data_IF_951712506017
#
_entry.id   IF_951712506017
#
_cell.length_a   1.000
_cell.length_b   1.000
_cell.length_c   1.000
_cell.angle_alpha   90.00
_cell.angle_beta   90.00
_cell.angle_gamma   90.00
#
_symmetry.space_group_name_H-M   'P 1'
#
loop_
_entity.id
_entity.type
_entity.pdbx_description
1 polymer ?
#
# COMPACT_ATOMS: atom_id res chain seq x y z
N UNK A 1 -7.61 -46.49 -63.81
CA UNK A 1 -8.21 -46.39 -64.36
C UNK A 1 -9.44 -45.39 -64.40
N UNK A 2 -9.45 -44.09 -65.13
CA UNK A 2 -10.55 -44.11 -66.20
C UNK A 2 -12.32 -43.97 -65.70
N UNK A 3 -12.96 -42.78 -64.80
CA UNK A 3 -13.61 -41.91 -65.73
C UNK A 3 -15.21 -42.39 -66.54
N UNK A 4 -15.97 -41.65 -65.63
CA UNK A 4 -17.07 -40.75 -66.70
C UNK A 4 -18.34 -40.27 -65.63
N UNK A 5 -18.32 -38.94 -65.98
CA UNK A 5 -19.46 -38.19 -65.92
C UNK A 5 -20.93 -38.35 -66.34
N UNK A 6 -22.14 -38.38 -66.55
CA UNK A 6 -23.16 -37.31 -67.42
C UNK A 6 -24.13 -37.82 -68.03
N UNK A 7 -25.12 -37.69 -67.93
CA UNK A 7 -26.38 -37.32 -68.79
C UNK A 7 -27.68 -38.33 -69.46
N UNK A 8 -28.43 -38.19 -69.78
CA UNK A 8 -29.76 -37.25 -69.88
C UNK A 8 -31.22 -37.76 -69.78
N UNK A 9 -31.74 -37.21 -69.20
CA UNK A 9 -33.34 -36.72 -69.45
C UNK A 9 -34.05 -37.71 -70.40
N UNK A 10 -35.44 -38.42 -70.16
CA UNK A 10 -36.51 -38.06 -70.88
C UNK A 10 -37.51 -38.51 -70.45
N UNK A 11 -38.85 -38.14 -70.59
CA UNK A 11 -40.11 -37.99 -70.43
C UNK A 11 -41.35 -39.01 -69.86
N UNK A 12 -42.31 -37.95 -69.38
CA UNK A 12 -43.37 -38.62 -69.29
C UNK A 12 -44.23 -39.55 -70.21
N UNK A 13 -45.16 -40.39 -69.22
CA UNK A 13 -46.30 -40.74 -69.63
C UNK A 13 -47.15 -41.19 -68.73
N UNK A 14 -48.21 -40.07 -69.08
CA UNK A 14 -49.52 -40.54 -68.37
C UNK A 14 -50.26 -41.44 -68.49
N UNK A 15 -50.65 -42.95 -67.92
CA UNK A 15 -51.54 -43.34 -68.17
C UNK A 15 -52.87 -43.45 -67.20
N UNK A 16 -53.71 -42.82 -66.86
CA UNK A 16 -54.40 -42.95 -65.47
C UNK A 16 -54.92 -44.63 -65.71
N UNK A 17 -55.52 -45.41 -64.93
CA UNK A 17 -56.58 -46.05 -64.61
C UNK A 17 -56.46 -46.11 -63.43
N UNK A 18 -57.97 -45.76 -62.51
CA UNK A 18 -58.36 -45.79 -61.16
C UNK A 18 -58.85 -46.72 -61.09
N UNK A 19 -58.25 -47.48 -60.15
CA UNK A 19 -59.05 -48.13 -58.93
C UNK A 19 -58.83 -48.20 -57.46
N UNK A 20 -59.74 -47.51 -56.75
CA UNK A 20 -60.17 -47.28 -55.47
C UNK A 20 -59.59 -48.22 -54.76
N UNK A 21 -58.75 -48.80 -53.75
CA UNK A 21 -58.08 -49.24 -52.79
C UNK A 21 -58.14 -48.35 -51.65
N UNK A 22 -59.24 -47.83 -50.53
CA UNK A 22 -58.97 -47.42 -49.77
C UNK A 22 -58.27 -47.94 -48.88
N UNK A 23 -57.03 -47.90 -48.60
CA UNK A 23 -56.36 -47.87 -47.52
C UNK A 23 -55.37 -46.38 -47.08
N UNK A 24 -55.79 -45.62 -45.67
CA UNK A 24 -54.99 -44.81 -45.67
C UNK A 24 -53.42 -44.90 -44.92
N UNK A 25 -52.58 -44.53 -45.91
CA UNK A 25 -50.86 -44.26 -46.37
C UNK A 25 -50.86 -43.47 -44.20
N UNK A 26 -49.88 -44.08 -43.52
CA UNK A 26 -49.55 -43.50 -42.14
C UNK A 26 -49.35 -42.02 -42.44
N UNK A 27 -49.94 -40.55 -42.59
CA UNK A 27 -49.21 -39.71 -42.27
C UNK A 27 -48.42 -39.55 -41.45
N UNK A 28 -46.58 -39.80 -42.13
CA UNK A 28 -45.78 -39.54 -41.12
C UNK A 28 -46.26 -37.93 -40.30
N UNK A 29 -46.11 -37.48 -39.31
CA UNK A 29 -46.45 -36.34 -38.58
C UNK A 29 -45.43 -35.52 -39.25
N UNK A 30 -45.14 -34.38 -39.57
CA UNK A 30 -44.17 -33.06 -39.99
C UNK A 30 -43.46 -33.09 -39.07
N UNK A 31 -41.99 -33.72 -38.66
CA UNK A 31 -41.25 -33.33 -37.47
C UNK A 31 -41.47 -31.89 -37.07
N UNK A 32 -42.29 -31.81 -35.94
CA UNK A 32 -43.03 -30.73 -34.87
C UNK A 32 -41.75 -30.25 -34.73
N UNK A 33 -41.36 -29.17 -35.11
CA UNK A 33 -39.94 -28.59 -34.86
C UNK A 33 -39.93 -27.78 -33.44
N UNK A 34 -39.22 -28.41 -32.62
CA UNK A 34 -38.96 -27.58 -30.83
C UNK A 34 -39.23 -26.31 -31.12
N UNK A 35 -40.32 -25.39 -30.27
CA UNK A 35 -39.97 -24.22 -29.81
C UNK A 35 -38.88 -24.02 -29.67
N UNK A 36 -38.52 -22.89 -30.57
CA UNK A 36 -37.06 -22.34 -30.28
C UNK A 36 -37.44 -20.74 -29.52
N UNK A 37 -36.75 -20.46 -28.63
CA UNK A 37 -37.05 -19.76 -27.34
C UNK A 37 -35.68 -18.50 -27.71
N UNK A 38 -35.73 -17.37 -27.05
CA UNK A 38 -34.26 -16.61 -27.07
C UNK A 38 -33.95 -16.12 -25.60
N UNK A 39 -33.08 -15.50 -25.77
CA UNK A 39 -32.06 -14.73 -24.40
C UNK A 39 -31.91 -13.96 -24.78
N UNK A 40 -32.19 -12.30 -25.11
CA UNK A 40 -31.70 -11.40 -25.04
C UNK A 40 -30.88 -11.04 -24.05
N UNK A 41 -29.46 -10.53 -24.21
CA UNK A 41 -28.39 -9.95 -23.45
C UNK A 41 -28.16 -8.30 -23.62
N UNK A 42 -28.34 -7.63 -22.59
CA UNK A 42 -28.27 -6.35 -22.62
C UNK A 42 -27.20 -6.21 -21.67
N UNK A 43 -25.93 -5.83 -22.11
CA UNK A 43 -24.22 -5.69 -21.20
C UNK A 43 -24.67 -4.11 -20.43
N UNK A 44 -25.19 -3.57 -20.72
CA UNK A 44 -25.54 -2.25 -20.18
C UNK A 44 -24.45 -1.54 -19.86
N UNK A 45 -23.54 -1.65 -21.16
CA UNK A 45 -22.47 -0.43 -20.97
C UNK A 45 -21.26 -0.93 -20.93
N UNK A 46 -20.81 -2.59 -20.75
CA UNK A 46 -19.84 -3.55 -20.93
C UNK A 46 -18.60 -3.05 -21.86
N UNK A 47 -17.36 -3.07 -21.67
CA UNK A 47 -16.60 -3.20 -22.59
C UNK A 47 -16.12 -4.20 -23.42
N UNK A 48 -16.11 -5.46 -22.81
CA UNK A 48 -16.24 -7.00 -23.19
C UNK A 48 -17.12 -7.66 -22.64
N UNK A 49 -18.10 -8.79 -23.74
CA UNK A 49 -18.60 -9.85 -23.22
C UNK A 49 -18.11 -10.74 -23.84
N UNK A 50 -18.80 -12.33 -23.28
CA UNK A 50 -18.16 -13.87 -23.58
C UNK A 50 -19.27 -14.78 -23.03
N UNK A 51 -19.68 -15.07 -24.26
CA UNK A 51 -20.64 -16.41 -23.62
C UNK A 51 -20.51 -17.84 -24.06
N UNK A 52 -20.95 -18.81 -23.28
CA UNK A 52 -20.10 -20.33 -23.65
C UNK A 52 -20.45 -20.71 -25.19
N UNK A 53 -21.19 -20.75 -26.12
CA UNK A 53 -22.06 -21.07 -27.40
C UNK A 53 -20.89 -19.65 -28.30
N UNK A 54 -20.35 -18.83 -28.18
CA UNK A 54 -19.63 -17.85 -29.01
C UNK A 54 -18.20 -17.42 -28.91
N UNK A 55 -17.94 -18.65 -29.89
CA UNK A 55 -16.71 -18.51 -30.62
C UNK A 55 -16.34 -17.05 -30.83
N UNK A 56 -16.56 -15.66 -30.38
CA UNK A 56 -16.46 -14.57 -31.09
C UNK A 56 -15.69 -13.62 -29.73
N UNK A 57 -14.49 -13.57 -29.64
CA UNK A 57 -14.15 -12.48 -28.91
C UNK A 57 -14.37 -11.12 -29.34
N UNK A 58 -15.59 -10.68 -29.53
CA UNK A 58 -15.70 -9.15 -29.60
C UNK A 58 -16.99 -9.51 -29.79
N UNK A 59 -17.91 -8.58 -29.07
CA UNK A 59 -19.57 -8.68 -29.07
C UNK A 59 -19.79 -6.98 -28.45
N UNK A 60 -20.50 -6.09 -28.86
CA UNK A 60 -20.09 -4.70 -28.72
C UNK A 60 -21.94 -4.06 -28.61
N UNK A 61 -22.74 -4.81 -28.65
CA UNK A 61 -23.95 -4.63 -28.53
C UNK A 61 -25.27 -5.69 -28.13
N UNK A 62 -26.40 -5.41 -28.21
CA UNK A 62 -27.62 -6.61 -27.39
C UNK A 62 -27.42 -7.50 -28.13
N UNK A 63 -27.48 -8.67 -27.69
CA UNK A 63 -27.17 -10.19 -28.10
C UNK A 63 -28.30 -10.89 -27.74
N UNK A 64 -28.93 -11.55 -29.39
CA UNK A 64 -29.90 -12.84 -28.90
C UNK A 64 -29.19 -13.92 -29.27
N UNK A 65 -29.50 -14.94 -28.26
CA UNK A 65 -29.21 -16.42 -28.35
C UNK A 65 -30.30 -17.42 -28.33
N UNK A 66 -30.75 -18.18 -29.26
CA UNK A 66 -31.64 -18.97 -29.67
C UNK A 66 -31.15 -20.87 -28.78
N UNK A 67 -32.09 -20.70 -28.16
CA UNK A 67 -32.34 -22.19 -27.69
C UNK A 67 -33.24 -23.01 -27.49
N UNK A 68 -33.29 -24.05 -26.98
CA UNK A 68 -34.09 -25.26 -26.70
C UNK A 68 -34.06 -25.72 -25.25
N UNK A 69 -35.41 -26.01 -24.83
CA UNK A 69 -35.54 -26.46 -23.52
C UNK A 69 -34.81 -27.52 -22.75
N UNK A 70 -34.09 -28.72 -23.33
CA UNK A 70 -33.05 -29.37 -23.08
C UNK A 70 -31.70 -28.83 -22.29
N UNK A 71 -32.11 -28.57 -20.91
CA UNK A 71 -31.16 -28.32 -20.40
C UNK A 71 -29.38 -27.74 -20.57
N UNK A 72 -29.83 -26.61 -21.09
CA UNK A 72 -28.60 -25.74 -21.87
C UNK A 72 -27.87 -25.07 -20.55
N UNK A 73 -26.67 -25.44 -20.69
CA UNK A 73 -25.44 -23.98 -19.31
C UNK A 73 -24.97 -23.26 -20.43
N UNK A 74 -25.39 -22.11 -20.15
CA UNK A 74 -24.85 -20.96 -20.45
C UNK A 74 -24.07 -19.94 -19.66
N UNK A 75 -22.74 -19.87 -19.84
CA UNK A 75 -21.74 -19.11 -18.93
C UNK A 75 -21.95 -17.39 -20.08
N UNK A 76 -22.04 -16.63 -18.84
CA UNK A 76 -22.05 -14.87 -19.09
C UNK A 76 -21.07 -14.42 -18.47
N UNK A 77 -20.33 -14.39 -19.64
CA UNK A 77 -19.32 -13.07 -18.62
C UNK A 77 -19.03 -11.61 -19.25
N UNK A 78 -18.66 -10.97 -18.64
CA UNK A 78 -18.80 -9.30 -19.21
C UNK A 78 -17.62 -8.69 -18.09
N UNK A 79 -17.13 -7.62 -18.94
CA UNK A 79 -16.12 -6.99 -18.38
C UNK A 79 -16.27 -5.55 -18.45
N UNK A 80 -16.53 -4.45 -17.67
CA UNK A 80 -16.02 -3.12 -17.86
C UNK A 80 -15.46 -2.25 -16.91
N UNK A 81 -14.40 -1.36 -17.39
CA UNK A 81 -13.65 -0.87 -17.02
C UNK A 81 -13.29 -0.32 -15.44
N UNK A 82 -13.65 -0.37 -14.61
CA UNK A 82 -13.34 0.51 -12.60
C UNK A 82 -14.90 0.08 -12.36
N UNK A 83 -15.38 -1.24 -13.02
CA UNK A 83 -16.86 -1.52 -12.28
C UNK A 83 -16.80 -3.42 -11.71
N UNK A 84 -17.10 -3.71 -10.95
CA UNK A 84 -17.29 -4.84 -11.30
C UNK A 84 -18.76 -5.61 -11.61
N UNK A 85 -18.84 -6.81 -12.15
CA UNK A 85 -20.56 -7.29 -12.41
C UNK A 85 -20.79 -8.11 -11.20
N UNK A 86 -22.23 -7.59 -10.79
CA UNK A 86 -22.88 -7.79 -9.52
C UNK A 86 -23.80 -8.59 -9.98
N UNK A 87 -24.03 -9.11 -11.27
CA UNK A 87 -24.72 -10.28 -11.79
C UNK A 87 -25.75 -9.74 -12.83
N UNK A 88 -26.37 -10.61 -13.44
CA UNK A 88 -27.41 -10.44 -14.34
C UNK A 88 -29.02 -10.41 -13.55
N UNK A 89 -29.87 -9.42 -14.58
CA UNK A 89 -31.34 -10.02 -13.81
C UNK A 89 -32.07 -10.03 -15.21
N UNK A 90 -33.49 -10.51 -14.57
CA UNK A 90 -34.41 -10.58 -15.70
C UNK A 90 -35.18 -9.21 -16.14
N UNK A 91 -34.86 -7.36 -15.83
CA UNK A 91 -35.81 -6.92 -15.58
C UNK A 91 -34.74 -5.48 -15.36
N UNK A 92 -35.13 -4.29 -16.32
CA UNK A 92 -34.66 -3.33 -16.44
C UNK A 92 -34.15 -2.37 -14.67
N UNK A 93 -35.23 -2.54 -13.63
CA UNK A 93 -35.01 -2.29 -12.38
C UNK A 93 -34.09 -2.73 -11.68
N UNK A 94 -33.42 -4.16 -11.81
CA UNK A 94 -32.57 -5.13 -11.01
C UNK A 94 -33.40 -5.16 -9.72
N UNK A 95 -34.88 -5.25 -9.90
CA UNK A 95 -35.28 -6.26 -8.99
C UNK A 95 -35.41 -7.25 -9.27
N UNK A 96 -35.67 -8.56 -7.93
CA UNK A 96 -35.87 -9.80 -8.10
C UNK A 96 -34.34 -10.20 -7.57
N UNK A 97 -34.10 -12.17 -8.21
CA UNK A 97 -32.80 -12.86 -7.84
C UNK A 97 -31.91 -12.48 -8.90
N UNK A 98 -30.58 -11.97 -7.90
CA UNK A 98 -29.49 -11.91 -9.29
C UNK A 98 -29.34 -13.48 -10.04
N UNK A 99 -29.00 -13.53 -11.09
CA UNK A 99 -28.34 -14.67 -12.10
C UNK A 99 -27.36 -14.51 -12.06
N UNK A 100 -26.49 -15.68 -11.17
CA UNK A 100 -24.88 -15.95 -11.39
C UNK A 100 -24.21 -15.98 -12.42
N UNK A 101 -23.25 -15.84 -13.19
CA UNK A 101 -22.40 -16.32 -14.24
C UNK A 101 -22.82 -17.46 -15.03
N UNK A 102 -23.66 -18.90 -14.31
CA UNK A 102 -24.05 -19.68 -14.72
C UNK A 102 -25.28 -19.90 -14.62
N UNK A 103 -26.25 -20.14 -15.95
CA UNK A 103 -28.01 -20.45 -16.08
C UNK A 103 -28.01 -21.19 -17.33
N UNK A 104 -28.94 -21.63 -16.30
CA UNK A 104 -29.81 -23.13 -16.93
C UNK A 104 -30.74 -22.39 -17.46
N UNK A 105 -31.58 -23.30 -18.86
CA UNK A 105 -32.34 -22.48 -20.41
C UNK A 105 -33.15 -23.48 -19.38
N UNK A 106 -33.83 -24.04 -18.56
CA UNK A 106 -35.01 -24.74 -18.04
C UNK A 106 -36.37 -24.60 -18.64
N UNK A 107 -36.61 -23.34 -18.47
CA UNK A 107 -37.80 -22.57 -18.90
C UNK A 107 -37.85 -22.35 -20.28
N UNK A 108 -39.59 -22.10 -21.00
CA UNK A 108 -39.75 -22.47 -22.19
C UNK A 108 -40.44 -21.05 -22.47
N UNK A 109 -39.64 -20.46 -22.59
CA UNK A 109 -40.13 -18.82 -22.39
C UNK A 109 -39.01 -17.68 -22.95
N UNK A 110 -38.99 -16.68 -23.70
CA UNK A 110 -38.08 -15.89 -23.80
C UNK A 110 -37.77 -14.55 -22.77
N UNK A 111 -36.41 -14.37 -22.47
CA UNK A 111 -35.46 -14.56 -21.16
C UNK A 111 -35.11 -12.94 -21.97
N UNK A 112 -35.32 -12.11 -21.13
CA UNK A 112 -34.10 -10.88 -21.24
C UNK A 112 -33.36 -10.44 -19.55
N UNK A 113 -31.98 -10.00 -19.92
CA UNK A 113 -30.79 -10.31 -18.95
C UNK A 113 -29.63 -8.87 -19.35
N UNK A 114 -30.45 -8.51 -18.19
CA UNK A 114 -29.43 -6.94 -17.84
C UNK A 114 -27.86 -7.01 -17.11
N UNK A 115 -26.75 -6.41 -17.04
CA UNK A 115 -26.28 -6.63 -16.56
C UNK A 115 -25.97 -5.46 -15.75
N UNK A 116 -25.76 -5.74 -14.20
CA UNK A 116 -25.70 -5.02 -13.01
C UNK A 116 -24.37 -4.69 -12.83
N UNK A 117 -23.77 -3.05 -12.95
CA UNK A 117 -22.69 -3.22 -12.65
C UNK A 117 -22.62 -2.40 -11.02
N UNK A 118 -20.91 -3.02 -10.60
CA UNK A 118 -21.05 -1.67 -9.14
C UNK A 118 -19.83 -1.27 -9.31
N UNK A 119 -19.39 0.25 -9.06
CA UNK A 119 -18.50 0.57 -9.30
C UNK A 119 -17.32 0.22 -8.03
N UNK A 120 -15.91 0.10 -9.01
CA UNK A 120 -15.18 -0.29 -7.98
C UNK A 120 -14.22 0.95 -7.53
N UNK A 121 -14.21 0.79 -5.94
CA UNK A 121 -14.08 2.00 -5.04
C UNK A 121 -11.98 1.22 -4.94
N UNK A 122 -10.96 2.58 -4.77
CA UNK A 122 -10.01 2.29 -4.86
C UNK A 122 -9.30 2.98 -3.49
N UNK A 123 -8.30 2.71 -3.08
CA UNK A 123 -8.32 3.21 -1.81
C UNK A 123 -6.28 3.56 -1.94
N UNK A 124 -6.64 4.76 -1.55
CA UNK A 124 -5.09 5.81 -1.63
C UNK A 124 -4.62 6.05 -0.48
N UNK A 125 -3.73 5.43 -0.03
CA UNK A 125 -2.84 5.13 0.89
C UNK A 125 -1.50 6.28 1.34
N UNK A 126 -2.01 7.40 2.54
CA UNK A 126 -0.45 8.39 2.11
C UNK A 126 0.17 7.86 3.54
N UNK A 127 1.96 7.30 3.09
CA UNK A 127 2.46 6.90 3.57
C UNK A 127 3.26 8.46 4.48
N UNK A 128 3.35 8.53 5.70
CA UNK A 128 3.74 9.96 6.11
C UNK A 128 3.25 10.46 7.52
N UNK A 129 1.68 10.08 7.70
CA UNK A 129 0.81 10.32 9.00
C UNK A 129 1.15 10.09 10.41
N UNK A 130 2.40 9.55 10.43
CA UNK A 130 2.56 8.62 11.51
C UNK A 130 3.99 8.74 12.13
N UNK A 131 4.54 9.97 12.52
CA UNK A 131 6.02 10.46 12.75
C UNK A 131 6.00 11.26 14.59
N UNK A 132 4.64 10.62 15.10
CA UNK A 132 4.33 10.88 16.13
C UNK A 132 5.00 11.80 17.16
N UNK A 133 5.13 13.12 16.05
CA UNK A 133 5.96 14.25 16.45
C UNK A 133 4.71 15.72 16.17
N UNK A 134 3.85 15.92 15.99
CA UNK A 134 2.36 16.58 15.25
C UNK A 134 1.59 16.21 14.57
N UNK A 135 0.07 16.44 14.75
CA UNK A 135 -1.24 16.43 14.14
C UNK A 135 -0.84 16.88 13.12
N UNK A 136 -0.43 15.88 11.42
CA UNK A 136 -0.98 15.81 10.18
C UNK A 136 -2.23 16.04 9.91
N UNK A 137 -2.61 17.71 8.63
CA UNK A 137 -3.46 17.56 8.73
C UNK A 137 -3.35 17.37 6.99
N UNK A 138 -3.98 16.07 6.76
CA UNK A 138 -3.88 15.73 4.91
C UNK A 138 -5.23 16.15 4.54
N UNK A 139 -5.63 16.62 3.97
CA UNK A 139 -7.09 17.32 3.47
C UNK A 139 -7.63 16.50 2.03
N UNK A 140 -6.48 15.45 1.62
CA UNK A 140 -6.90 15.00 -0.14
C UNK A 140 -7.54 13.57 0.79
N UNK A 141 -8.52 13.08 -0.32
CA UNK A 141 -9.29 11.68 -0.19
C UNK A 141 -8.77 10.46 0.48
N UNK A 142 -9.06 9.45 0.91
CA UNK A 142 -8.26 8.10 0.79
C UNK A 142 -8.99 7.21 0.39
N UNK A 143 -9.70 7.41 -0.97
CA UNK A 143 -10.49 6.65 -1.67
C UNK A 143 -10.88 7.39 -3.15
N UNK A 144 -11.29 6.58 -4.37
CA UNK A 144 -11.71 7.19 -5.60
C UNK A 144 -12.29 6.09 -6.23
N UNK A 145 -13.02 5.96 -7.39
CA UNK A 145 -13.59 5.83 -8.33
C UNK A 145 -13.11 6.34 -9.65
N UNK A 146 -13.43 5.24 -10.64
CA UNK A 146 -13.57 5.87 -12.39
C UNK A 146 -14.40 7.20 -12.50
N UNK A 147 -15.22 7.25 -11.60
CA UNK A 147 -16.60 8.47 -11.72
C UNK A 147 -15.74 9.53 -10.60
N UNK A 148 -14.69 9.18 -9.85
CA UNK A 148 -14.34 10.69 -9.27
C UNK A 148 -14.01 11.65 -10.30
N UNK A 149 -13.31 11.36 -11.38
CA UNK A 149 -12.49 12.43 -12.02
C UNK A 149 -11.20 12.67 -11.62
N UNK A 150 -10.51 13.93 -12.15
CA UNK A 150 -9.18 14.26 -11.55
C UNK A 150 -9.18 14.82 -10.55
N UNK A 151 -8.50 14.10 -10.18
CA UNK A 151 -7.90 14.44 -7.94
C UNK A 151 -7.16 15.15 -8.27
N UNK A 152 -7.09 16.93 -7.90
CA UNK A 152 -6.09 17.28 -7.86
C UNK A 152 -5.31 17.12 -6.31
N UNK A 153 -4.28 16.85 -6.25
CA UNK A 153 -3.60 16.86 -4.80
C UNK A 153 -2.88 18.14 -4.40
N UNK A 154 -3.49 18.36 -3.24
CA UNK A 154 -3.39 19.24 -2.12
C UNK A 154 -1.91 18.94 -0.99
N UNK A 155 -1.34 20.01 -0.99
CA UNK A 155 -0.37 19.89 0.17
C UNK A 155 -1.15 19.66 1.80
N UNK A 156 -0.68 18.37 2.64
CA UNK A 156 -0.97 18.56 3.75
C UNK A 156 -0.28 19.12 4.86
N UNK A 157 -0.70 19.52 5.82
CA UNK A 157 0.61 20.32 7.07
C UNK A 157 0.68 19.80 8.01
N UNK A 158 2.39 19.98 8.52
CA UNK A 158 3.44 19.37 9.46
C UNK A 158 4.11 19.93 9.90
N UNK A 159 3.47 20.67 11.28
CA UNK A 159 4.24 21.86 11.90
C UNK A 159 4.92 22.27 11.44
N UNK A 160 6.16 23.01 11.41
CA UNK A 160 6.97 23.89 10.54
C UNK A 160 7.71 23.63 9.55
N UNK A 161 7.20 22.45 9.32
CA UNK A 161 8.34 21.43 7.40
C UNK A 161 7.53 22.06 6.63
N UNK A 162 8.43 22.41 5.45
CA UNK A 162 8.05 22.46 4.48
C UNK A 162 7.55 21.47 3.66
N UNK A 163 6.28 21.33 2.89
CA UNK A 163 6.02 20.23 2.21
C UNK A 163 6.46 20.52 0.44
N UNK A 164 7.45 19.35 0.18
CA UNK A 164 8.03 19.46 -1.15
C UNK A 164 7.46 18.63 -2.28
N UNK A 165 6.06 17.54 -1.85
CA UNK A 165 5.56 16.80 -2.92
C UNK A 165 5.22 15.49 -2.49
N UNK A 166 4.19 14.70 -3.43
CA UNK A 166 4.10 13.24 -2.98
C UNK A 166 4.90 12.80 -3.93
N UNK A 167 4.83 11.74 -3.56
CA UNK A 167 5.64 10.85 -4.57
C UNK A 167 5.18 9.01 -4.34
N UNK A 168 5.39 8.26 -5.55
CA UNK A 168 4.72 6.79 -5.47
C UNK A 168 6.23 6.04 -5.06
N UNK A 169 7.12 6.76 -4.46
CA UNK A 169 8.35 5.67 -3.84
C UNK A 169 8.75 6.64 -2.86
N UNK A 170 9.35 5.87 -1.45
CA UNK A 170 9.73 6.21 -0.43
C UNK A 170 11.39 6.99 -0.64
N UNK A 171 11.85 6.48 -1.65
CA UNK A 171 13.10 7.58 -2.22
C UNK A 171 12.92 8.71 -2.97
N UNK A 172 11.73 9.09 -2.59
CA UNK A 172 11.39 10.90 -3.17
C UNK A 172 12.07 10.68 -4.84
N UNK A 173 12.59 9.96 -5.54
CA UNK A 173 12.77 9.59 -6.79
C UNK A 173 11.49 10.23 -7.91
N UNK A 174 12.15 10.69 -8.81
CA UNK A 174 11.17 11.19 -10.25
C UNK A 174 10.61 12.48 -10.11
N UNK A 175 9.18 12.69 -10.44
CA UNK A 175 8.49 13.77 -10.39
C UNK A 175 7.38 13.89 -9.48
N UNK A 176 7.17 14.97 -8.62
CA UNK A 176 6.01 14.83 -7.50
C UNK A 176 4.83 14.18 -8.70
N UNK A 177 4.02 13.97 -7.81
CA UNK A 177 2.41 13.18 -7.99
C UNK A 177 1.71 14.52 -7.87
N UNK A 178 1.39 15.34 -8.17
CA UNK A 178 0.24 16.41 -8.00
C UNK A 178 -1.30 16.31 -8.57
N UNK A 179 -1.61 15.00 -9.10
CA UNK A 179 -3.05 14.88 -9.23
C UNK A 179 -3.24 12.93 -9.80
N UNK A 180 -4.26 12.75 -9.35
CA UNK A 180 -4.75 11.33 -9.34
C UNK A 180 -5.47 11.28 -10.58
N UNK A 181 -5.16 10.54 -11.98
CA UNK A 181 -6.44 10.16 -12.64
C UNK A 181 -7.25 9.01 -12.59
N UNK A 182 -8.66 9.26 -12.68
CA UNK A 182 -9.55 8.23 -12.26
C UNK A 182 -9.45 6.97 -12.87
N UNK A 183 -8.96 7.23 -14.38
CA UNK A 183 -8.44 6.19 -15.26
C UNK A 183 -7.14 5.33 -14.22
N UNK A 184 -6.95 5.32 -13.07
CA UNK A 184 -6.13 4.62 -12.36
C UNK A 184 -6.71 3.32 -11.92
N UNK A 185 -6.88 2.45 -11.70
CA UNK A 185 -7.47 1.25 -11.80
C UNK A 185 -6.65 0.39 -10.61
N UNK A 186 -6.15 1.24 -9.75
CA UNK A 186 -5.49 0.59 -8.63
C UNK A 186 -5.43 1.18 -7.53
N UNK A 187 -5.54 0.38 -5.98
CA UNK A 187 -4.97 1.25 -4.98
C UNK A 187 -3.69 1.56 -5.50
N UNK A 188 -3.25 3.20 -4.56
CA UNK A 188 -2.37 4.04 -4.98
C UNK A 188 -1.49 4.31 -3.05
N UNK A 189 -0.41 4.13 -3.34
CA UNK A 189 0.25 4.50 -2.05
C UNK A 189 1.37 5.99 -2.35
N UNK A 190 1.07 6.86 -1.82
CA UNK A 190 1.94 8.17 -1.90
C UNK A 190 3.10 8.16 -0.60
N UNK A 191 4.29 8.67 -0.92
CA UNK A 191 4.75 9.06 0.25
C UNK A 191 5.28 10.65 0.38
N UNK A 192 4.79 11.07 1.14
CA UNK A 192 5.12 13.03 1.43
C UNK A 192 6.80 12.94 1.63
N UNK A 193 7.30 14.31 0.95
CA UNK A 193 8.53 14.39 1.07
C UNK A 193 8.13 16.05 1.81
N UNK A 194 9.22 16.11 2.69
CA UNK A 194 9.39 16.89 3.64
C UNK A 194 10.50 17.57 3.50
N UNK A 195 10.55 19.40 4.04
CA UNK A 195 11.66 19.99 3.57
C UNK A 195 11.73 20.88 5.47
N UNK A 196 12.39 19.84 6.31
CA UNK A 196 12.11 20.22 7.80
C UNK A 196 13.70 21.91 7.83
N UNK A 197 13.11 22.96 8.22
CA UNK A 197 13.67 24.05 8.24
C UNK A 197 14.12 24.04 9.52
N UNK A 198 15.30 24.00 10.27
CA UNK A 198 15.72 24.21 11.03
C UNK A 198 16.17 25.75 11.63
N UNK A 199 16.15 26.34 12.59
CA UNK A 199 16.03 27.95 13.29
C UNK A 199 18.01 28.33 12.96
N UNK A 200 18.54 26.50 13.49
CA UNK A 200 19.74 27.18 13.37
C UNK A 200 20.70 25.73 13.12
N UNK A 201 21.88 25.64 12.95
CA UNK A 201 22.79 24.13 12.57
C UNK A 201 23.77 25.02 13.43
N UNK A 202 24.71 23.62 14.27
CA UNK A 202 25.59 23.54 14.65
C UNK A 202 26.53 22.45 14.04
N UNK A 203 27.52 22.30 13.66
CA UNK A 203 28.18 21.41 13.77
C UNK A 203 29.88 20.90 14.63
N UNK A 204 29.57 19.90 14.94
CA UNK A 204 30.35 19.15 15.66
C UNK A 204 31.53 18.67 15.09
N UNK A 205 33.12 19.23 14.96
CA UNK A 205 34.05 18.66 14.29
C UNK A 205 35.07 18.00 15.37
N UNK A 206 34.91 18.15 16.41
CA UNK A 206 36.13 18.08 17.45
C UNK A 206 35.37 16.63 18.16
N UNK A 207 36.15 16.20 19.13
CA UNK A 207 35.76 16.08 20.65
C UNK A 207 35.52 16.94 21.60
N UNK A 208 36.07 18.57 21.54
CA UNK A 208 36.14 19.15 22.43
C UNK A 208 34.47 19.84 22.31
N UNK A 209 33.97 19.93 20.95
CA UNK A 209 32.88 20.37 20.48
C UNK A 209 31.22 19.32 20.98
N UNK A 210 31.33 18.25 20.71
CA UNK A 210 30.57 17.20 21.51
C UNK A 210 30.47 17.35 23.20
N UNK A 211 31.47 17.62 23.63
CA UNK A 211 31.61 18.06 24.89
C UNK A 211 30.70 19.31 25.42
N UNK A 212 31.18 20.07 24.96
CA UNK A 212 30.55 21.65 24.50
C UNK A 212 29.02 21.52 24.40
N UNK A 213 28.65 20.69 23.24
CA UNK A 213 27.32 20.50 23.19
C UNK A 213 26.44 20.06 24.03
N UNK A 214 26.96 18.82 24.64
CA UNK A 214 26.24 17.95 26.04
C UNK A 214 26.02 19.00 27.28
N UNK A 215 27.61 19.61 27.48
CA UNK A 215 27.28 21.03 28.49
C UNK A 215 26.13 21.78 27.90
N UNK A 216 25.99 22.30 26.86
CA UNK A 216 25.09 23.41 26.96
C UNK A 216 23.30 22.93 26.91
N UNK A 217 23.17 21.37 26.77
CA UNK A 217 22.23 20.55 27.09
C UNK A 217 21.90 20.66 28.35
N UNK A 218 23.17 19.81 29.11
CA UNK A 218 23.06 20.47 30.79
C UNK A 218 22.88 21.48 31.07
N UNK A 219 23.25 22.28 30.45
CA UNK A 219 23.08 23.80 31.38
C UNK A 219 21.53 24.31 30.97
N UNK A 220 20.65 24.09 30.18
CA UNK A 220 19.28 24.00 29.35
C UNK A 220 19.25 24.43 28.10
N UNK A 221 20.08 24.52 27.46
CA UNK A 221 19.84 24.52 25.78
C UNK A 221 18.97 23.26 25.67
N UNK A 222 17.78 23.29 24.77
CA UNK A 222 17.53 21.68 24.31
C UNK A 222 17.39 21.52 23.14
N UNK A 223 17.91 22.93 22.16
CA UNK A 223 17.86 22.67 20.57
C UNK A 223 16.60 22.71 20.21
N UNK A 224 15.32 22.71 20.67
CA UNK A 224 14.73 22.52 20.01
C UNK A 224 14.67 23.24 18.30
N UNK A 225 13.83 22.43 17.59
CA UNK A 225 13.89 23.09 16.53
C UNK A 225 15.34 23.56 15.51
N UNK A 226 16.49 22.82 16.05
CA UNK A 226 17.86 23.29 15.64
C UNK A 226 18.31 21.55 14.95
N UNK A 227 19.37 22.10 14.50
CA UNK A 227 20.21 20.74 13.50
C UNK A 227 21.74 20.82 14.60
N UNK A 228 22.23 20.10 14.86
CA UNK A 228 23.42 19.24 15.60
C UNK A 228 23.76 18.22 14.47
N UNK A 229 24.95 18.69 13.40
CA UNK A 229 25.62 17.43 12.85
C UNK A 229 26.70 17.44 12.97
N UNK A 230 27.27 16.06 12.46
CA UNK A 230 28.61 15.61 12.63
C UNK A 230 29.08 16.24 11.79
N UNK A 231 30.44 16.52 11.61
CA UNK A 231 31.37 16.73 10.10
C UNK A 231 32.83 15.73 10.02
N UNK A 232 32.95 15.03 11.28
CA UNK A 232 34.13 14.03 11.00
C UNK A 232 33.81 12.93 12.12
N UNK A 233 34.47 11.63 12.08
CA UNK A 233 34.42 11.12 13.18
C UNK A 233 35.04 11.49 14.24
N UNK A 234 34.76 11.15 15.72
CA UNK A 234 34.80 11.51 16.74
C UNK A 234 35.52 10.72 17.79
N UNK A 235 36.61 10.66 18.09
CA UNK A 235 37.50 9.51 18.89
C UNK A 235 38.16 10.33 20.67
N UNK A 236 37.31 9.54 21.22
CA UNK A 236 37.80 10.15 22.50
C UNK A 236 39.01 9.99 23.04
N UNK A 237 39.89 9.02 22.39
CA UNK A 237 40.76 8.34 22.67
C UNK A 237 41.08 7.66 24.21
N UNK A 238 40.36 6.60 24.59
CA UNK A 238 40.04 6.09 26.07
C UNK A 238 41.30 5.60 26.11
N UNK A 239 42.49 6.38 27.43
CA UNK A 239 43.14 6.08 27.93
C UNK A 239 42.92 5.52 29.67
N UNK A 240 43.68 4.78 30.19
CA UNK A 240 43.38 4.34 31.23
C UNK A 240 42.86 5.13 31.86
N UNK A 241 42.64 6.27 32.25
CA UNK A 241 42.72 7.29 33.31
C UNK A 241 41.39 8.26 32.68
N UNK A 242 40.85 7.71 31.84
CA UNK A 242 39.41 8.34 31.32
C UNK A 242 38.39 7.80 31.93
N UNK A 243 37.68 7.31 33.19
CA UNK A 243 37.05 6.40 33.31
C UNK A 243 35.39 7.02 33.55
N UNK A 244 35.44 8.44 33.26
CA UNK A 244 34.25 9.12 33.08
C UNK A 244 34.79 10.20 32.43
N UNK A 245 34.80 10.13 31.11
CA UNK A 245 35.13 11.44 29.84
C UNK A 245 33.69 12.26 29.37
N UNK A 246 32.53 11.94 29.98
CA UNK A 246 31.75 12.18 28.55
C UNK A 246 30.30 12.03 29.68
N UNK A 247 29.44 13.28 29.38
CA UNK A 247 28.37 13.78 30.04
C UNK A 247 27.08 13.10 28.99
N UNK A 248 26.17 12.12 29.24
CA UNK A 248 25.21 12.05 28.67
C UNK A 248 24.53 13.28 28.06
N UNK A 249 24.11 13.34 26.81
CA UNK A 249 23.22 14.49 26.30
C UNK A 249 22.03 14.00 26.66
N UNK A 250 21.80 15.12 27.54
CA UNK A 250 20.08 15.31 28.10
C UNK A 250 19.93 14.88 29.09
N UNK A 251 19.06 15.23 30.19
CA UNK A 251 18.44 14.35 31.65
C UNK A 251 17.09 15.07 31.37
N UNK A 252 16.28 13.72 32.46
CA UNK A 252 15.02 14.11 32.74
C UNK A 252 14.70 16.01 32.91
N UNK A 253 15.63 16.25 33.43
CA UNK A 253 15.30 17.73 34.18
C UNK A 253 15.51 18.58 32.57
N UNK A 254 16.23 18.48 31.80
CA UNK A 254 17.25 18.87 30.96
C UNK A 254 16.95 18.04 29.51
N UNK A 255 16.29 17.84 29.32
CA UNK A 255 15.69 16.81 27.98
C UNK A 255 16.82 17.65 26.57
N UNK A 256 17.46 17.03 25.93
CA UNK A 256 17.11 17.09 24.40
C UNK A 256 16.53 17.38 23.57
N UNK A 257 16.16 17.95 22.70
CA UNK A 257 14.65 18.04 22.04
C UNK A 257 15.07 18.76 20.41
N UNK A 258 15.89 18.41 19.94
CA UNK A 258 16.54 19.23 18.76
C UNK A 258 16.77 17.95 17.58
N UNK A 259 17.60 17.84 16.65
CA UNK A 259 17.71 16.64 15.97
C UNK A 259 19.46 16.70 15.69
N UNK A 260 19.74 15.67 15.84
CA UNK A 260 21.24 15.38 16.18
C UNK A 260 21.32 14.21 14.61
N UNK A 261 22.14 14.82 13.53
CA UNK A 261 22.61 13.65 12.44
C UNK A 261 23.69 13.90 12.73
N UNK A 262 24.11 12.06 12.84
CA UNK A 262 25.94 11.60 12.46
C UNK A 262 25.94 11.85 11.39
N UNK A 263 25.60 12.09 10.05
CA UNK A 263 25.53 12.11 8.88
C UNK A 263 26.65 11.06 8.33
N UNK A 264 26.47 10.07 9.03
CA UNK A 264 27.30 8.28 8.83
C UNK A 264 28.22 8.36 9.83
N UNK A 265 28.71 9.07 10.55
CA UNK A 265 30.33 9.70 11.18
C UNK A 265 29.86 8.31 12.30
N UNK A 266 31.48 8.44 12.52
CA UNK A 266 31.15 7.34 14.01
C UNK A 266 31.64 8.32 15.40
N UNK A 267 31.02 7.93 16.46
CA UNK A 267 31.73 8.40 17.98
C UNK A 267 32.26 7.03 18.34
N UNK A 268 33.35 7.42 18.72
CA UNK A 268 34.10 6.49 19.91
C UNK A 268 34.94 6.42 20.78
N UNK A 269 34.97 5.74 21.86
CA UNK A 269 35.97 5.60 23.02
C UNK A 269 35.33 6.54 24.18
N UNK A 270 33.83 6.87 23.85
CA UNK A 270 33.42 7.57 25.76
C UNK A 270 33.06 6.45 26.30
N UNK A 271 33.12 7.11 27.56
CA UNK A 271 33.50 6.40 28.94
C UNK A 271 32.49 6.92 29.65
N UNK A 272 31.37 6.68 29.96
CA UNK A 272 29.98 7.13 31.34
C UNK A 272 30.19 6.32 32.60
N UNK A 273 30.68 6.70 33.72
CA UNK A 273 30.39 6.19 35.26
C UNK A 273 29.65 6.84 35.95
N UNK A 274 28.38 6.08 35.93
CA UNK A 274 27.02 6.54 36.53
C UNK A 274 26.34 5.77 36.97
N UNK A 275 26.95 4.80 38.07
CA UNK A 275 26.59 3.37 38.61
C UNK A 275 24.95 4.05 39.55
N UNK A 276 24.98 5.26 39.95
CA UNK A 276 23.35 5.55 40.83
C UNK A 276 22.84 6.68 39.63
N UNK A 277 22.93 6.58 38.50
CA UNK A 277 22.26 7.47 37.57
C UNK A 277 21.51 6.82 36.41
N UNK A 278 20.06 6.94 36.59
CA UNK A 278 19.43 6.72 35.32
C UNK A 278 19.33 7.31 34.17
N UNK A 279 19.23 6.75 33.30
CA UNK A 279 18.96 7.49 31.86
C UNK A 279 20.44 8.23 31.18
N UNK A 280 20.98 6.56 31.09
CA UNK A 280 22.50 6.55 30.46
C UNK A 280 22.70 5.88 28.78
N UNK A 281 23.50 6.89 28.24
CA UNK A 281 23.50 7.05 26.94
C UNK A 281 24.74 7.81 26.32
N UNK A 282 24.96 7.53 24.95
CA UNK A 282 25.55 8.49 24.27
C UNK A 282 24.12 9.77 24.45
N UNK A 283 23.52 9.59 24.07
CA UNK A 283 21.77 10.51 25.01
C UNK A 283 21.69 9.60 26.10
N UNK A 284 21.44 10.32 27.65
CA UNK A 284 20.81 10.28 28.37
C UNK A 284 19.44 10.11 28.65
N UNK A 285 18.93 11.46 28.27
CA UNK A 285 17.16 11.52 27.71
C UNK A 285 16.84 12.49 26.80
N UNK A 286 16.00 12.09 25.57
CA UNK A 286 15.71 12.67 24.89
C UNK A 286 14.30 13.05 24.83
N UNK A 287 13.52 14.08 24.71
CA UNK A 287 12.15 14.17 24.30
C UNK A 287 11.53 15.04 22.80
N UNK A 288 11.01 14.53 22.51
CA UNK A 288 10.30 14.99 20.75
C UNK A 288 11.60 14.87 20.11
N UNK A 289 12.97 14.79 20.11
CA UNK A 289 13.81 14.43 19.53
C UNK A 289 14.03 13.47 18.37
N UNK A 290 14.99 14.16 17.74
CA UNK A 290 15.82 12.62 16.41
C UNK A 290 17.01 13.03 16.15
N UNK A 291 17.26 11.41 16.79
CA UNK A 291 19.10 11.20 16.73
C UNK A 291 19.27 10.13 15.59
N UNK A 292 19.87 10.37 14.71
CA UNK A 292 19.82 9.77 13.33
C UNK A 292 21.59 9.40 12.57
N UNK A 293 21.81 8.57 12.03
CA UNK A 293 23.09 8.36 11.41
C UNK A 293 24.52 8.60 11.99
N UNK A 294 24.35 7.91 13.12
CA UNK A 294 25.17 7.73 14.21
C UNK A 294 25.90 6.10 14.27
N UNK A 295 26.82 6.09 14.30
CA UNK A 295 27.92 4.71 15.27
C UNK A 295 28.09 4.82 16.05
N UNK A 296 28.03 4.43 17.08
CA UNK A 296 28.97 4.36 18.42
C UNK A 296 29.87 3.10 18.20
N UNK A 297 31.40 3.55 18.70
CA UNK A 297 32.08 2.23 18.91
C UNK A 297 32.94 2.32 20.09
N UNK A 298 34.09 1.27 20.45
CA UNK A 298 34.62 1.27 21.56
C UNK A 298 34.57 1.78 22.96
N UNK A 299 32.85 2.29 23.32
CA UNK A 299 32.53 2.67 24.36
C UNK A 299 32.23 2.06 25.19
N UNK A 300 32.25 2.42 26.66
CA UNK A 300 31.72 1.98 27.86
C UNK A 300 30.77 3.07 28.84
N UNK A 301 29.32 2.41 29.41
CA UNK A 301 28.68 2.80 29.72
C UNK A 301 28.09 2.46 30.91
N UNK A 302 28.56 2.73 31.94
CA UNK A 302 27.56 2.28 33.46
C UNK A 302 26.63 2.99 33.69
N UNK A 303 25.15 2.87 33.72
CA UNK A 303 24.28 3.70 34.54
C UNK A 303 23.36 2.64 35.57
N UNK A 304 22.30 3.50 36.38
CA UNK A 304 21.82 2.29 37.04
C UNK A 304 20.67 1.79 36.12
N UNK A 305 19.57 2.40 36.20
CA UNK A 305 18.58 2.05 35.01
C UNK A 305 18.15 2.45 33.50
N UNK A 306 17.39 2.33 32.95
CA UNK A 306 17.07 2.79 31.69
C UNK A 306 18.80 3.21 30.69
N UNK A 307 19.68 2.19 30.91
CA UNK A 307 21.09 2.60 30.20
C UNK A 307 21.24 1.87 28.78
N UNK A 308 21.48 2.24 27.73
CA UNK A 308 21.34 2.45 26.51
C UNK A 308 22.58 2.41 25.97
N UNK A 309 22.80 2.16 24.23
CA UNK A 309 24.40 2.68 23.84
C UNK A 309 23.81 4.23 23.31
N UNK A 310 23.04 3.82 22.38
CA UNK A 310 22.74 5.08 21.98
C UNK A 310 21.86 6.23 22.85
N UNK A 311 20.89 5.58 22.98
CA UNK A 311 20.07 6.38 24.36
C UNK A 311 19.80 5.72 25.48
N UNK A 312 19.73 6.31 26.39
CA UNK A 312 18.99 5.91 27.68
C UNK A 312 18.00 5.61 27.53
N UNK A 313 16.85 7.03 27.42
CA UNK A 313 15.18 7.26 27.59
C UNK A 313 14.90 8.12 26.66
N UNK A 314 13.68 7.17 25.96
CA UNK A 314 13.37 7.76 24.80
C UNK A 314 12.28 8.15 24.91
N UNK A 315 11.87 9.69 25.10
CA UNK A 315 10.49 10.26 25.39
C UNK A 315 9.73 10.81 23.89
N UNK A 316 9.29 10.47 22.99
CA UNK A 316 8.35 10.60 21.52
C UNK A 316 9.09 10.96 20.79
N UNK A 317 10.98 10.50 20.62
CA UNK A 317 12.08 10.43 19.99
C UNK A 317 11.97 9.47 19.21
N UNK A 318 12.78 9.82 18.45
CA UNK A 318 13.00 9.28 16.73
C UNK A 318 14.45 8.51 17.11
N UNK A 319 14.82 7.45 16.61
CA UNK A 319 16.21 6.95 16.53
C UNK A 319 16.19 6.50 15.29
N UNK A 320 16.46 6.79 14.16
CA UNK A 320 16.81 6.11 12.76
C UNK A 320 18.40 5.77 12.33
N UNK A 321 18.59 4.79 11.65
CA UNK A 321 20.03 4.68 11.13
C UNK A 321 21.02 4.76 12.43
N UNK A 322 20.80 4.41 13.03
CA UNK A 322 22.10 4.42 14.09
C UNK A 322 22.66 2.93 14.57
N UNK A 323 23.64 3.02 14.90
CA UNK A 323 24.64 1.78 15.45
C UNK A 323 25.12 1.60 16.24
N UNK A 324 25.13 0.68 17.03
CA UNK A 324 26.25 0.49 18.40
C UNK A 324 26.60 -0.75 18.08
N UNK A 325 28.55 -0.32 17.97
CA UNK A 325 29.17 -1.62 17.50
C UNK A 325 29.43 -3.12 18.82
N UNK A 326 29.74 -4.08 18.26
CA UNK A 326 29.86 -4.92 19.02
C UNK A 326 31.01 -4.70 20.08
N UNK A 327 32.05 -3.88 20.33
CA UNK A 327 33.41 -3.66 20.53
C UNK A 327 32.38 -2.19 22.31
N UNK A 328 30.98 -1.90 21.87
CA UNK A 328 30.52 -1.53 23.35
C UNK A 328 30.17 -1.69 23.97
N UNK A 329 30.25 -1.57 25.50
CA UNK A 329 30.22 -1.94 26.98
C UNK A 329 29.21 -1.63 27.18
N UNK A 330 28.02 -1.99 27.55
CA UNK A 330 26.09 -1.27 28.36
C UNK A 330 26.84 -2.43 29.95
N UNK A 331 26.99 -1.41 31.13
CA UNK A 331 26.19 -2.12 31.98
C UNK A 331 25.22 -1.50 33.01
N UNK A 332 24.47 -1.73 33.35
CA UNK A 332 23.17 -1.12 34.31
C UNK A 332 23.46 -1.91 35.80
N UNK A 333 23.81 -1.13 36.78
CA UNK A 333 24.21 -1.45 37.85
C UNK A 333 22.73 -2.35 39.01
N UNK A 334 21.58 -1.64 38.63
CA UNK A 334 20.34 -2.31 39.34
C UNK A 334 20.70 -3.34 39.53
N UNK A 335 19.97 -4.16 40.56
CA UNK A 335 20.16 -5.51 41.09
C UNK A 335 18.38 -6.11 40.18
N UNK A 336 17.61 -5.41 40.09
CA UNK A 336 16.49 -5.74 39.11
C UNK A 336 16.53 -5.49 37.53
N UNK A 337 17.41 -4.66 37.11
CA UNK A 337 17.56 -4.24 35.79
C UNK A 337 17.06 -5.04 35.05
N UNK A 338 15.68 -4.12 34.33
CA UNK A 338 14.98 -4.91 33.51
C UNK A 338 14.80 -3.77 32.40
N UNK A 339 15.46 -2.81 32.09
CA UNK A 339 15.49 -1.52 31.07
C UNK A 339 16.45 -1.55 30.71
N UNK A 340 17.44 -2.49 29.78
CA UNK A 340 18.97 -2.21 29.10
C UNK A 340 18.77 -2.59 28.05
N UNK A 341 19.10 -1.54 27.36
CA UNK A 341 19.66 -2.51 25.75
C UNK A 341 20.61 -1.97 24.85
N UNK A 342 21.01 -3.18 23.59
CA UNK A 342 22.04 -2.57 23.18
C UNK A 342 22.01 -1.35 22.29
N UNK A 343 20.73 -0.69 21.76
CA UNK A 343 20.42 0.53 21.33
C UNK A 343 19.90 1.75 22.32
N UNK A 344 18.70 1.18 23.03
CA UNK A 344 17.89 2.11 24.12
C UNK A 344 17.87 1.16 24.96
N UNK A 345 18.09 2.17 26.39
CA UNK A 345 17.72 1.74 27.83
C UNK A 345 16.01 1.11 27.54
N UNK A 346 15.24 2.88 27.58
CA UNK A 346 13.61 2.65 27.34
C UNK A 346 13.27 3.16 26.61
N UNK A 347 12.02 2.94 25.65
CA UNK A 347 11.67 3.51 25.11
C UNK A 347 9.89 3.64 25.23
N UNK A 348 9.39 5.22 25.61
CA UNK A 348 8.35 5.17 25.54
C UNK A 348 7.56 6.38 24.45
N UNK A 349 7.03 5.17 23.68
CA UNK A 349 6.08 6.47 23.06
C UNK A 349 6.87 6.94 21.71
N UNK A 350 8.00 6.29 21.13
CA UNK A 350 9.03 6.93 20.48
C UNK A 350 9.17 5.84 19.26
N UNK A 351 9.97 5.91 18.28
CA UNK A 351 10.30 5.05 16.70
C UNK A 351 11.64 4.46 16.94
N UNK A 352 11.63 3.68 16.70
CA UNK A 352 13.24 2.91 16.50
C UNK A 352 13.04 2.35 15.39
N UNK A 353 13.94 2.80 14.56
CA UNK A 353 13.92 2.27 12.98
C UNK A 353 15.64 2.00 11.71
#
# INVERSE_FOLDING_TARGET
>A
MKTSTATFLRHLALTLIAVLLTTTQPTWATPTQSPVYTITIHPNGADDFYASKLYTGEVIHDYTIHYSVDDFLIFLNATKKGYDLFGWYENEDFSGEVRGGDFYTSTAKDIDLYAKWRVTTYQITYIDAEDGLGSIINPNPTSYTIESGIINLVAPSRGTDKFEGWYDNKDFTGKPITQISNTTLSNITLYAKWEHKYTKTTEIKTKQDLIDFSNAVKSGNTFANELVKLTSDIDFKPDANTENNFTAIGSPDKSFQGTFDGCGHTISGIRINKPSTQEQGLFGYVYKARVENVTLANAVITGYHSTGGIMGYNEHGEIINCTVKSDVIIKATEEDAKVHGGLVGQNNLGLVS
#
